data_IF_736786960351
#
_entry.id   IF_736786960351
#
_cell.length_a   1.000
_cell.length_b   1.000
_cell.length_c   1.000
_cell.angle_alpha   90.00
_cell.angle_beta   90.00
_cell.angle_gamma   90.00
#
_symmetry.space_group_name_H-M   'P 1'
#
loop_
_entity.id
_entity.type
_entity.pdbx_description
1 polymer ?
#
# COMPACT_ATOMS: atom_id res chain seq x y z
N UNK A 1 -19.46 -11.11 10.44
CA UNK A 1 -19.32 -11.34 9.08
C UNK A 1 -17.90 -10.25 8.73
N UNK A 2 -17.47 -11.04 7.86
CA UNK A 2 -16.17 -10.43 7.32
C UNK A 2 -16.93 -9.70 6.25
N UNK A 3 -16.39 -7.90 6.13
CA UNK A 3 -16.70 -7.16 5.03
C UNK A 3 -15.93 -6.30 4.52
N UNK A 4 -14.47 -6.32 4.88
CA UNK A 4 -13.42 -6.08 4.04
C UNK A 4 -11.91 -6.50 3.71
N UNK A 5 -12.03 -6.69 2.56
CA UNK A 5 -11.06 -7.57 2.02
C UNK A 5 -9.66 -6.21 2.30
N UNK A 6 -8.64 -6.78 2.17
CA UNK A 6 -7.37 -6.16 2.36
C UNK A 6 -6.43 -6.35 1.09
N UNK A 7 -5.94 -5.80 0.01
CA UNK A 7 -6.06 -6.21 -1.11
C UNK A 7 -4.59 -5.65 -1.50
N UNK A 8 -3.64 -6.82 -1.93
CA UNK A 8 -1.97 -6.78 -1.88
C UNK A 8 -2.00 -7.00 -3.08
N UNK A 9 -0.71 -6.93 -3.39
CA UNK A 9 0.13 -7.77 -4.64
C UNK A 9 1.47 -8.38 -3.95
N UNK A 10 1.56 -9.05 -3.91
CA UNK A 10 3.20 -9.96 -4.12
C UNK A 10 3.96 -10.75 -4.67
N UNK A 11 4.62 -10.18 -5.17
CA UNK A 11 5.27 -10.46 -6.18
C UNK A 11 6.78 -11.78 -6.13
N UNK A 12 7.24 -12.39 -6.42
CA UNK A 12 8.38 -13.52 -6.73
C UNK A 12 9.48 -13.10 -6.04
N UNK A 13 9.61 -12.18 -4.68
CA UNK A 13 10.48 -11.43 -4.18
C UNK A 13 10.79 -11.89 -2.74
N UNK A 14 12.03 -12.29 -2.13
CA UNK A 14 12.52 -11.95 -0.73
C UNK A 14 11.89 -11.15 0.27
N UNK A 15 12.56 -9.78 -0.35
CA UNK A 15 11.84 -8.99 0.41
C UNK A 15 10.81 -8.25 0.76
N UNK A 16 9.79 -9.14 -0.46
CA UNK A 16 7.98 -8.45 -0.12
C UNK A 16 7.68 -10.07 0.27
N UNK A 17 8.35 -10.99 0.48
CA UNK A 17 7.74 -11.84 2.01
C UNK A 17 8.11 -11.29 3.04
N UNK A 18 9.25 -10.83 3.02
CA UNK A 18 9.61 -10.39 4.77
C UNK A 18 8.15 -9.33 4.86
N UNK A 19 8.66 -8.03 3.80
CA UNK A 19 7.02 -7.44 4.27
C UNK A 19 5.88 -8.28 4.19
N UNK A 20 4.99 -9.16 3.61
CA UNK A 20 3.63 -9.68 3.72
C UNK A 20 4.26 -9.95 5.09
N UNK A 21 5.07 -10.79 5.51
CA UNK A 21 5.05 -11.44 7.15
C UNK A 21 4.78 -10.54 8.11
N UNK A 22 5.70 -8.84 8.04
CA UNK A 22 5.15 -8.13 8.65
C UNK A 22 3.36 -7.64 8.80
N UNK A 23 2.85 -7.05 7.78
CA UNK A 23 1.34 -7.03 7.33
C UNK A 23 0.73 -8.55 7.83
N UNK A 24 0.58 -9.68 7.99
CA UNK A 24 0.12 -10.70 8.26
C UNK A 24 0.57 -10.81 9.94
N UNK A 25 1.34 -10.61 10.28
CA UNK A 25 2.02 -10.40 11.67
C UNK A 25 1.03 -9.45 12.53
N UNK A 26 1.21 -8.17 12.00
CA UNK A 26 0.44 -7.11 12.53
C UNK A 26 -1.36 -7.22 12.38
N UNK A 27 -1.87 -7.77 11.28
CA UNK A 27 -3.63 -8.42 11.21
C UNK A 27 -3.38 -9.62 12.35
N UNK A 28 -3.12 -10.50 12.80
CA UNK A 28 -3.15 -11.25 13.58
C UNK A 28 -3.41 -10.35 15.01
N UNK A 29 -2.08 -9.85 15.20
CA UNK A 29 -1.60 -9.49 16.53
C UNK A 29 -2.78 -8.22 16.45
N UNK A 30 -3.33 -7.32 15.58
CA UNK A 30 -4.27 -6.28 15.88
C UNK A 30 -5.85 -6.90 16.22
N UNK A 31 -5.82 -7.82 15.73
CA UNK A 31 -7.59 -8.62 15.87
C UNK A 31 -7.91 -8.31 14.54
N UNK A 32 -7.52 -7.73 13.37
CA UNK A 32 -8.08 -7.85 11.83
C UNK A 32 -8.93 -8.53 11.40
N UNK A 33 -8.06 -10.02 11.56
CA UNK A 33 -8.18 -11.21 11.22
C UNK A 33 -9.88 -11.66 11.49
N UNK A 34 -10.45 -10.87 12.59
CA UNK A 34 -11.86 -11.28 12.85
C UNK A 34 -13.11 -10.22 11.77
N UNK A 35 -12.82 -9.14 11.27
CA UNK A 35 -13.38 -8.50 10.70
C UNK A 35 -12.87 -8.43 9.13
N UNK A 36 -11.65 -8.73 8.87
CA UNK A 36 -11.33 -8.97 7.53
C UNK A 36 -10.51 -9.74 6.85
N UNK A 37 -10.27 -10.07 5.47
CA UNK A 37 -9.36 -10.95 4.86
C UNK A 37 -8.33 -10.67 4.44
N UNK A 38 -7.10 -11.12 4.50
CA UNK A 38 -5.68 -10.35 3.81
C UNK A 38 -6.42 -10.93 2.43
N UNK A 39 -6.41 -10.30 1.12
CA UNK A 39 -6.26 -10.44 -0.26
C UNK A 39 -5.17 -10.56 -0.61
N UNK A 40 -4.26 -11.66 -1.15
CA UNK A 40 -2.99 -11.48 -1.81
C UNK A 40 -3.44 -11.90 -2.97
N UNK A 41 -3.03 -10.84 -3.75
CA UNK A 41 -3.02 -11.43 -5.46
C UNK A 41 -1.41 -11.78 -5.59
N UNK A 42 -1.28 -12.78 -6.23
CA UNK A 42 0.08 -13.29 -5.76
C UNK A 42 0.88 -13.49 -7.06
N UNK A 43 2.21 -13.19 -7.72
CA UNK A 43 2.85 -14.32 -8.75
C UNK A 43 3.00 -15.35 -8.36
N UNK A 44 2.92 -16.75 -9.67
CA UNK A 44 2.44 -18.07 -9.25
C UNK A 44 3.44 -18.53 -7.98
N UNK A 45 4.64 -18.48 -8.33
CA UNK A 45 5.86 -19.08 -8.13
C UNK A 45 5.65 -18.16 -6.03
N UNK A 46 4.85 -17.27 -5.96
CA UNK A 46 5.07 -17.04 -4.70
C UNK A 46 3.41 -17.57 -3.79
N UNK A 47 2.56 -18.20 -4.11
CA UNK A 47 1.61 -19.24 -3.70
C UNK A 47 2.32 -20.25 -2.57
N UNK A 48 2.62 -20.41 -2.64
CA UNK A 48 3.07 -21.67 -1.44
C UNK A 48 4.12 -21.17 -0.82
N UNK A 49 4.78 -20.03 -0.83
CA UNK A 49 5.21 -19.44 0.16
C UNK A 49 4.60 -18.43 1.22
N UNK A 50 3.62 -18.29 0.97
CA UNK A 50 2.45 -17.69 1.61
C UNK A 50 1.63 -18.62 2.24
N UNK A 51 0.93 -18.40 3.84
CA UNK A 51 -0.10 -19.19 4.44
C UNK A 51 -0.92 -19.69 3.93
N UNK A 52 -0.98 -21.26 3.71
CA UNK A 52 -1.43 -22.20 3.23
C UNK A 52 -2.94 -22.45 3.81
N UNK A 53 -2.60 -22.61 5.12
CA UNK A 53 -3.88 -23.16 6.13
C UNK A 53 -4.21 -21.89 7.17
N UNK A 54 -4.43 -20.89 6.59
CA UNK A 54 -5.12 -19.58 7.13
C UNK A 54 -6.47 -19.15 6.38
N UNK A 55 -7.29 -19.38 6.82
CA UNK A 55 -8.88 -19.34 6.06
C UNK A 55 -8.87 -17.90 6.67
N UNK A 56 -8.42 -17.00 6.50
CA UNK A 56 -8.55 -15.52 6.27
C UNK A 56 -7.76 -15.01 5.46
N UNK A 57 -6.63 -15.97 4.51
CA UNK A 57 -5.81 -15.45 4.13
C UNK A 57 -6.05 -16.18 2.39
N UNK A 58 -6.77 -15.29 2.13
CA UNK A 58 -7.04 -15.64 0.30
C UNK A 58 -6.23 -15.09 -0.92
N UNK A 59 -5.55 -15.82 -0.88
CA UNK A 59 -5.16 -16.03 -2.89
C UNK A 59 -5.01 -15.99 -3.89
N UNK A 60 -4.83 -15.27 -4.56
CA UNK A 60 -5.00 -15.05 -6.26
C UNK A 60 -4.31 -14.75 -7.06
N UNK A 61 -3.96 -16.11 -8.19
CA UNK A 61 -2.91 -15.86 -8.70
C UNK A 61 -2.98 -15.10 -10.03
N UNK A 62 -1.96 -14.23 -10.48
CA UNK A 62 -1.80 -12.95 -11.33
C UNK A 62 -0.48 -12.76 -12.00
N UNK A 63 -0.49 -13.15 -13.06
CA UNK A 63 1.20 -12.94 -14.12
C UNK A 63 1.62 -11.57 -14.10
N UNK A 64 2.89 -11.72 -13.58
CA UNK A 64 3.27 -9.88 -13.23
C UNK A 64 3.52 -9.17 -14.74
N UNK A 65 3.00 -8.07 -14.73
CA UNK A 65 3.53 -6.97 -16.05
C UNK A 65 4.39 -6.66 -16.83
N UNK A 66 5.03 -6.45 -15.27
CA UNK A 66 6.99 -5.89 -16.01
C UNK A 66 7.22 -7.21 -15.91
N UNK A 67 7.65 -7.93 -17.28
CA UNK A 67 8.79 -8.92 -17.53
C UNK A 67 9.57 -9.00 -18.62
N UNK A 68 10.58 -9.22 -18.60
CA UNK A 68 11.74 -9.15 -19.64
C UNK A 68 11.18 -9.06 -21.09
N UNK A 69 11.08 -7.61 -22.08
CA UNK A 69 10.56 -7.72 -23.25
C UNK A 69 9.34 -6.92 -23.12
N UNK A 70 8.78 -6.81 -21.72
CA UNK A 70 7.66 -6.12 -22.05
C UNK A 70 7.57 -4.50 -21.89
N UNK A 71 6.67 -3.70 -22.51
CA UNK A 71 6.34 -2.45 -22.56
C UNK A 71 7.06 -2.14 -20.95
N UNK A 72 6.98 -2.63 -19.91
CA UNK A 72 7.21 -2.61 -18.60
C UNK A 72 8.59 -2.83 -17.96
N UNK A 73 9.46 -3.25 -19.17
CA UNK A 73 10.56 -4.10 -18.37
C UNK A 73 11.33 -3.15 -17.48
N UNK A 74 11.87 -3.28 -16.56
CA UNK A 74 12.93 -2.52 -15.75
C UNK A 74 11.97 -1.70 -14.77
N UNK A 75 10.11 -1.40 -14.88
CA UNK A 75 9.53 -0.90 -13.49
C UNK A 75 8.55 -1.93 -12.95
N UNK A 76 8.75 -2.58 -12.06
CA UNK A 76 8.56 -3.84 -11.11
C UNK A 76 6.88 -2.93 -10.65
N UNK A 77 7.21 -1.58 -9.96
CA UNK A 77 6.30 -0.92 -9.30
C UNK A 77 4.53 -1.01 -9.91
N UNK A 78 4.65 -1.62 -11.69
CA UNK A 78 3.25 -1.97 -12.20
C UNK A 78 3.18 -2.42 -12.01
N UNK A 79 3.52 -3.53 -11.23
CA UNK A 79 2.87 -5.12 -10.95
C UNK A 79 2.00 -4.90 -9.34
N UNK A 80 1.92 -3.81 -9.01
CA UNK A 80 1.21 -3.71 -7.85
C UNK A 80 0.23 -3.26 -7.68
N UNK A 81 -0.48 -2.47 -9.66
CA UNK A 81 -1.09 -1.80 -9.74
C UNK A 81 -2.29 -3.04 -10.80
N UNK A 82 -1.42 -3.34 -11.57
CA UNK A 82 -1.74 -4.13 -12.72
C UNK A 82 -2.31 -5.45 -12.81
N UNK A 83 -1.92 -6.10 -11.47
CA UNK A 83 -2.31 -7.26 -10.84
C UNK A 83 -3.79 -7.08 -10.21
N UNK A 84 -3.79 -6.05 -9.63
CA UNK A 84 -5.11 -5.47 -9.38
C UNK A 84 -6.24 -4.89 -9.87
N UNK A 85 -6.11 -4.57 -10.78
CA UNK A 85 -6.86 -4.03 -12.04
C UNK A 85 -7.54 -5.00 -12.74
N UNK A 86 -7.34 -6.34 -13.11
CA UNK A 86 -7.61 -7.37 -13.89
C UNK A 86 -9.08 -7.68 -13.43
N UNK A 87 -9.70 -8.39 -14.66
CA UNK A 87 -10.93 -9.25 -14.40
C UNK A 87 -10.89 -10.05 -13.07
N UNK A 88 -9.93 -10.82 -13.12
CA UNK A 88 -9.80 -11.65 -11.66
C UNK A 88 -10.17 -11.27 -10.79
N UNK A 89 -9.62 -10.46 -10.53
CA UNK A 89 -10.12 -9.03 -8.80
C UNK A 89 -11.70 -8.69 -9.05
N UNK A 90 -12.99 -8.54 -9.88
CA UNK A 90 -14.00 -8.24 -10.19
C UNK A 90 -14.92 -8.38 -8.95
N UNK A 91 -14.43 -10.26 -9.05
CA UNK A 91 -16.02 -10.63 -7.89
C UNK A 91 -15.23 -10.22 -6.61
N UNK A 92 -14.30 -9.15 -6.05
CA UNK A 92 -14.15 -9.06 -4.65
C UNK A 92 -15.06 -7.67 -4.43
N UNK A 93 -15.38 -7.29 -5.30
CA UNK A 93 -16.55 -6.74 -5.46
C UNK A 93 -18.08 -6.88 -4.77
N UNK A 94 -18.16 -8.26 -5.31
CA UNK A 94 -19.54 -9.07 -4.75
C UNK A 94 -19.39 -9.73 -3.40
N UNK A 95 -17.91 -10.31 -2.61
CA UNK A 95 -17.21 -10.75 -1.67
C UNK A 95 -17.56 -9.82 -0.11
N UNK A 96 -16.63 -8.10 -0.69
CA UNK A 96 -16.36 -7.47 0.14
C UNK A 96 -17.29 -6.48 -0.23
N UNK A 97 -17.51 -5.73 1.25
CA UNK A 97 -18.59 -4.21 1.00
C UNK A 97 -17.32 -3.25 0.73
N UNK A 98 -16.36 -3.20 1.60
CA UNK A 98 -15.45 -2.55 1.48
C UNK A 98 -13.72 -3.06 1.19
N UNK A 99 -12.79 -2.47 0.54
CA UNK A 99 -11.41 -2.90 0.47
C UNK A 99 -10.83 -1.62 0.88
N UNK A 100 -9.55 -2.17 1.50
CA UNK A 100 -8.23 -1.65 1.62
C UNK A 100 -7.34 -1.74 0.42
N UNK A 101 -6.88 -1.05 -0.69
CA UNK A 101 -6.10 -1.66 -1.41
C UNK A 101 -4.59 -1.05 -0.25
N UNK A 102 -3.74 -1.51 -0.32
CA UNK A 102 -2.24 -0.96 0.47
C UNK A 102 -1.45 -2.25 -0.41
N UNK A 103 0.20 -2.07 -0.09
CA UNK A 103 1.34 -2.28 -0.13
C UNK A 103 1.75 -3.76 1.00
N UNK A 104 2.37 -4.37 0.87
CA UNK A 104 3.32 -5.29 1.60
C UNK A 104 3.64 -4.61 2.64
N UNK A 105 4.33 -3.86 2.51
CA UNK A 105 4.93 -3.03 3.59
C UNK A 105 4.90 -2.30 4.45
N UNK A 106 3.80 -2.72 5.12
CA UNK A 106 2.97 -2.00 6.47
C UNK A 106 2.26 -2.61 7.62
N UNK A 107 1.80 -1.93 8.62
CA UNK A 107 1.86 -2.53 9.33
C UNK A 107 0.00 -2.26 9.94
N UNK A 108 -0.75 -3.12 10.35
CA UNK A 108 -2.29 -2.63 10.50
C UNK A 108 -2.05 -2.73 12.05
N UNK A 109 -2.87 -1.83 12.84
CA UNK A 109 -3.46 -1.36 14.13
C UNK A 109 -4.92 -1.96 14.54
N UNK A 110 -5.54 -2.14 15.78
CA UNK A 110 -6.16 -2.17 15.84
C UNK A 110 -7.56 -1.04 16.10
N UNK A 111 -7.18 0.06 15.32
CA UNK A 111 -8.25 0.96 15.19
C UNK A 111 -8.84 0.40 13.92
N UNK A 112 -8.31 0.12 12.87
CA UNK A 112 -9.11 -0.40 11.39
C UNK A 112 -9.75 -1.43 11.85
N UNK A 113 -9.84 -2.44 12.96
CA UNK A 113 -10.62 -3.82 13.26
C UNK A 113 -12.58 -3.26 12.59
N UNK A 114 -12.91 -2.27 13.37
CA UNK A 114 -14.41 -1.86 12.95
C UNK A 114 -14.71 -0.84 12.22
N UNK A 115 -13.15 0.18 11.63
CA UNK A 115 -13.67 1.42 10.91
C UNK A 115 -13.71 1.19 9.59
N UNK A 116 -15.11 1.74 9.09
CA UNK A 116 -15.92 1.38 7.82
C UNK A 116 -15.93 3.13 7.42
N UNK A 117 -15.24 3.67 6.30
CA UNK A 117 -15.24 5.27 6.33
C UNK A 117 -16.87 5.36 5.11
N UNK A 118 -17.50 6.47 5.47
CA UNK A 118 -18.78 7.33 4.80
C UNK A 118 -18.12 7.43 3.31
N UNK A 119 -16.46 8.01 3.19
CA UNK A 119 -16.37 8.49 2.25
C UNK A 119 -14.92 8.23 2.22
N UNK A 120 -14.01 8.04 0.76
CA UNK A 120 -12.92 7.40 0.49
C UNK A 120 -11.71 8.30 1.51
N UNK A 121 -10.41 6.88 2.42
CA UNK A 121 -9.89 7.19 2.73
C UNK A 121 -8.71 7.16 1.90
N UNK A 122 -7.77 8.26 1.41
CA UNK A 122 -6.68 8.44 0.89
C UNK A 122 -5.09 8.30 1.53
N UNK A 123 -4.56 7.38 1.27
CA UNK A 123 -2.93 7.40 1.86
C UNK A 123 -2.63 8.84 1.63
N UNK A 124 -1.14 8.80 2.10
CA UNK A 124 -0.26 10.04 1.88
C UNK A 124 1.56 9.20 0.99
N UNK A 125 0.89 9.94 -0.41
CA UNK A 125 2.74 10.08 -1.02
C UNK A 125 3.22 10.95 -0.94
N UNK A 126 4.03 10.75 -0.48
CA UNK A 126 5.65 11.86 -0.46
C UNK A 126 6.52 11.52 -1.03
N UNK A 127 5.89 11.81 -2.66
CA UNK A 127 6.53 11.76 -3.54
C UNK A 127 6.88 12.90 -4.17
N UNK A 128 6.20 14.24 -3.87
CA UNK A 128 6.28 15.39 -4.39
C UNK A 128 6.39 16.29 -2.83
N UNK A 129 7.75 16.79 -2.77
CA UNK A 129 8.03 17.61 -1.57
C UNK A 129 7.60 19.17 -1.91
N UNK A 130 7.27 19.79 -1.13
CA UNK A 130 7.04 21.37 -1.23
C UNK A 130 8.02 22.10 -1.89
N UNK A 131 9.41 21.69 -1.80
CA UNK A 131 10.40 22.09 -2.38
C UNK A 131 10.51 22.00 -4.24
N UNK A 132 9.49 20.62 -4.50
CA UNK A 132 9.72 20.22 -5.53
C UNK A 132 8.80 20.56 -6.08
N UNK A 133 8.60 22.27 -6.92
CA UNK A 133 7.34 22.73 -7.04
C UNK A 133 7.26 22.02 -8.74
N UNK A 134 8.48 21.57 -9.30
CA UNK A 134 8.41 21.16 -10.29
C UNK A 134 7.26 19.93 -10.96
N UNK A 135 7.16 19.06 -9.85
CA UNK A 135 6.22 18.20 -10.01
C UNK A 135 5.26 18.61 -10.17
N UNK A 136 4.39 19.68 -9.52
CA UNK A 136 3.02 19.57 -9.39
C UNK A 136 2.76 20.60 -10.54
N UNK A 137 3.79 21.63 -11.21
CA UNK A 137 3.92 22.00 -12.77
C UNK A 137 3.99 21.47 -13.40
N UNK A 138 4.53 19.98 -13.50
CA UNK A 138 4.59 18.82 -14.61
C UNK A 138 3.08 18.04 -14.65
N UNK A 139 2.86 17.86 -13.72
CA UNK A 139 1.66 17.19 -13.21
C UNK A 139 0.54 17.63 -13.64
N UNK A 140 0.06 19.37 -13.58
CA UNK A 140 -1.03 19.74 -13.62
C UNK A 140 -0.76 20.30 -15.54
N UNK A 141 0.34 20.41 -16.02
CA UNK A 141 0.70 20.20 -17.40
C UNK A 141 0.04 19.30 -18.13
N UNK A 142 0.88 17.93 -17.38
CA UNK A 142 0.44 16.46 -17.97
C UNK A 142 -1.12 16.33 -17.91
N UNK A 143 -1.92 16.56 -16.87
CA UNK A 143 -3.24 16.48 -16.94
C UNK A 143 -4.16 17.17 -17.47
N UNK A 144 -3.74 18.54 -17.75
CA UNK A 144 -4.58 19.71 -18.99
C UNK A 144 -4.24 19.18 -20.60
N UNK A 145 -2.95 18.87 -20.60
CA UNK A 145 -2.64 18.24 -22.06
C UNK A 145 -3.26 16.98 -22.34
N UNK A 146 -4.11 16.37 -21.13
CA UNK A 146 -4.51 14.87 -21.35
C UNK A 146 -6.27 15.06 -20.98
N UNK A 147 -6.76 16.32 -20.99
CA UNK A 147 -8.38 16.64 -20.70
C UNK A 147 -8.63 16.88 -18.99
N UNK A 148 -7.47 15.92 -18.48
CA UNK A 148 -8.19 15.90 -16.76
C UNK A 148 -7.76 17.91 -16.07
N UNK A 149 -8.91 17.90 -15.62
CA UNK A 149 -8.61 19.02 -14.08
C UNK A 149 -8.11 18.49 -13.27
N UNK A 150 -6.79 18.86 -12.79
CA UNK A 150 -6.33 18.57 -11.67
C UNK A 150 -7.37 19.57 -10.26
N UNK A 151 -7.47 19.06 -9.52
CA UNK A 151 -7.61 19.52 -8.32
C UNK A 151 -7.04 20.23 -7.40
N UNK A 152 -5.76 20.08 -7.64
CA UNK A 152 -4.97 20.66 -6.61
C UNK A 152 -4.65 19.93 -5.69
N UNK A 153 -4.79 18.54 -5.19
CA UNK A 153 -4.83 17.47 -4.31
C UNK A 153 -3.65 17.02 -4.44
N UNK A 154 -2.27 16.87 -3.88
CA UNK A 154 -1.03 16.61 -4.20
C UNK A 154 -0.55 15.61 -3.17
N UNK A 155 -0.03 14.38 -3.45
CA UNK A 155 0.97 13.70 -2.12
C UNK A 155 -0.22 12.31 -2.46
N UNK A 156 -0.98 11.85 -3.33
CA UNK A 156 -2.02 10.84 -3.26
C UNK A 156 -1.19 9.87 -2.77
N UNK A 157 -1.25 9.08 -2.02
CA UNK A 157 -0.61 7.79 -1.07
C UNK A 157 -1.41 6.80 -2.01
N UNK A 158 -0.29 5.12 -2.14
CA UNK A 158 -0.51 4.77 -2.60
C UNK A 158 -2.00 3.74 -1.99
N UNK A 159 -1.96 3.65 -0.66
CA UNK A 159 -3.31 2.92 -0.02
C UNK A 159 -4.53 3.83 -0.14
N UNK A 160 -5.64 2.81 -0.22
CA UNK A 160 -7.12 3.71 -0.51
C UNK A 160 -7.89 2.84 0.11
N UNK A 161 -8.80 3.47 0.73
CA UNK A 161 -9.71 2.29 2.02
C UNK A 161 -11.29 2.90 1.03
N UNK A 162 -12.33 2.06 0.65
CA UNK A 162 -13.23 2.81 0.28
C UNK A 162 -14.37 1.26 -0.28
N UNK A 163 -15.20 1.88 -0.73
CA UNK A 163 -15.94 0.80 -1.72
C UNK A 163 -15.73 0.20 -2.09
N UNK A 164 -15.97 -1.35 -2.48
CA UNK A 164 -15.08 -2.39 -3.36
C UNK A 164 -15.12 -1.81 -4.94
N UNK A 165 -16.58 -1.42 -5.65
CA UNK A 165 -16.15 -1.13 -6.86
C UNK A 165 -15.60 0.51 -6.90
N UNK A 166 -15.24 1.17 -5.81
CA UNK A 166 -14.42 2.52 -6.17
C UNK A 166 -12.75 1.94 -5.99
N UNK A 167 -12.44 1.53 -4.83
CA UNK A 167 -11.41 0.96 -5.04
C UNK A 167 -10.75 0.15 -6.45
N UNK A 168 -11.67 -0.76 -6.92
CA UNK A 168 -11.51 -1.45 -8.47
C UNK A 168 -11.68 -0.96 -9.49
N UNK A 169 -12.55 0.46 -9.11
CA UNK A 169 -12.43 1.21 -10.62
C UNK A 169 -11.21 2.38 -10.17
N UNK A 170 -10.70 3.00 -9.04
CA UNK A 170 -9.39 3.65 -9.01
C UNK A 170 -7.96 2.80 -9.48
N UNK A 171 -8.51 2.02 -9.46
CA UNK A 171 -7.17 0.56 -10.03
C UNK A 171 -7.21 0.52 -11.24
N UNK A 172 -8.24 0.45 -12.10
CA UNK A 172 -7.73 0.35 -13.47
C UNK A 172 -8.07 1.91 -14.00
N UNK A 173 -8.34 2.44 -13.49
CA UNK A 173 -7.82 4.52 -13.89
C UNK A 173 -6.56 4.84 -13.97
N UNK A 174 -5.75 4.05 -12.29
CA UNK A 174 -4.78 4.11 -11.98
C UNK A 174 -3.43 3.05 -12.97
N UNK A 175 -4.12 2.22 -13.66
CA UNK A 175 -3.64 1.22 -14.67
C UNK A 175 -3.25 1.89 -16.19
N UNK A 176 -4.41 2.68 -16.36
CA UNK A 176 -4.67 3.43 -17.77
C UNK A 176 -3.96 4.43 -17.62
N UNK A 177 -3.88 5.35 -16.50
CA UNK A 177 -2.93 6.82 -16.29
C UNK A 177 -1.17 6.13 -16.54
N UNK A 178 -1.09 5.23 -15.74
CA UNK A 178 0.42 4.42 -15.81
C UNK A 178 0.98 4.44 -16.97
N UNK A 179 0.14 3.89 -18.02
CA UNK A 179 0.17 3.97 -19.41
C UNK A 179 0.63 5.33 -19.79
N UNK A 180 -0.19 5.74 -20.10
CA UNK A 180 -0.01 7.56 -20.77
C UNK A 180 1.33 7.78 -20.10
N UNK A 181 1.50 8.11 -19.07
CA UNK A 181 2.59 8.85 -18.02
C UNK A 181 3.89 7.44 -18.92
N UNK A 182 3.90 6.40 -19.03
CA UNK A 182 5.00 5.47 -19.40
C UNK A 182 5.40 6.19 -21.21
N UNK A 183 4.32 6.24 -22.02
CA UNK A 183 4.53 6.94 -22.98
C UNK A 183 5.29 8.48 -23.09
N UNK A 184 4.55 9.12 -21.88
CA UNK A 184 5.01 10.47 -22.08
C UNK A 184 6.57 10.50 -21.69
N UNK A 185 7.66 8.96 -20.65
CA UNK A 185 8.37 9.45 -19.82
C UNK A 185 9.60 8.85 -21.21
N UNK A 186 8.98 8.17 -22.00
CA UNK A 186 9.57 7.55 -23.43
C UNK A 186 10.14 8.40 -24.48
N UNK A 187 9.07 9.13 -24.68
CA UNK A 187 9.11 10.63 -25.25
C UNK A 187 10.06 11.52 -25.04
N UNK A 188 9.65 11.77 -23.74
CA UNK A 188 10.41 12.87 -22.87
C UNK A 188 11.44 13.23 -22.20
N UNK A 189 11.85 11.60 -21.91
CA UNK A 189 13.20 11.25 -21.20
C UNK A 189 12.70 10.57 -19.64
N UNK A 190 13.48 10.18 -19.07
CA UNK A 190 12.94 9.43 -17.60
C UNK A 190 12.97 10.69 -16.57
N UNK A 191 13.19 11.95 -16.68
CA UNK A 191 13.56 12.92 -15.63
C UNK A 191 14.80 12.84 -15.04
N UNK A 192 14.36 13.12 -13.38
CA UNK A 192 16.04 12.87 -12.28
C UNK A 192 14.97 13.22 -10.96
N UNK A 193 15.53 12.23 -9.93
CA UNK A 193 15.11 11.87 -8.66
C UNK A 193 15.84 13.02 -7.62
N UNK A 194 15.15 13.98 -7.04
CA UNK A 194 13.70 14.32 -6.73
C UNK A 194 13.18 14.75 -8.00
N UNK A 195 12.47 15.19 -8.30
CA UNK A 195 11.59 15.39 -9.60
C UNK A 195 10.70 15.34 -10.50
N UNK A 196 10.47 15.07 -11.55
CA UNK A 196 9.44 14.81 -12.25
C UNK A 196 10.29 13.52 -12.94
N UNK A 197 9.91 12.65 -12.49
CA UNK A 197 10.97 11.04 -12.52
C UNK A 197 10.22 9.89 -12.66
N UNK A 198 10.00 9.31 -13.64
CA UNK A 198 9.92 7.69 -14.68
C UNK A 198 10.01 6.91 -13.32
N UNK A 199 10.26 7.07 -12.36
CA UNK A 199 10.45 5.60 -11.16
C UNK A 199 9.05 5.91 -10.65
N UNK A 200 8.71 7.00 -10.73
CA UNK A 200 7.04 7.09 -9.57
C UNK A 200 6.07 6.84 -10.25
N UNK A 201 5.81 6.41 -11.43
CA UNK A 201 4.99 6.59 -12.40
C UNK A 201 3.66 6.01 -11.62
N UNK A 202 3.48 4.86 -10.72
CA UNK A 202 2.09 4.50 -10.17
C UNK A 202 1.77 5.61 -9.53
N UNK A 203 2.43 6.21 -8.70
CA UNK A 203 2.05 7.07 -7.95
C UNK A 203 1.27 8.25 -8.35
N UNK A 204 2.02 9.35 -9.65
CA UNK A 204 1.55 9.98 -10.50
C UNK A 204 -0.23 9.40 -10.98
N UNK A 205 -0.21 7.87 -11.56
CA UNK A 205 -1.31 7.73 -12.11
C UNK A 205 -2.31 7.44 -10.94
N UNK A 206 -1.88 6.92 -9.36
CA UNK A 206 -3.09 7.00 -8.53
C UNK A 206 -3.62 8.74 -8.02
N UNK A 207 -2.46 9.61 -8.43
CA UNK A 207 -2.81 11.08 -8.17
C UNK A 207 -4.21 11.76 -9.55
N UNK A 208 -3.77 11.03 -10.53
CA UNK A 208 -4.31 11.43 -11.75
C UNK A 208 -5.52 10.89 -11.81
N UNK A 209 -5.88 9.53 -11.43
CA UNK A 209 -6.89 8.97 -10.82
C UNK A 209 -7.88 9.48 -10.27
N UNK A 210 -7.41 9.90 -9.20
CA UNK A 210 -8.07 10.19 -8.00
C UNK A 210 -8.61 11.84 -8.49
N UNK A 211 -7.70 12.35 -8.92
CA UNK A 211 -8.41 14.00 -9.70
C UNK A 211 -9.13 14.21 -10.38
N UNK A 212 -9.22 12.95 -11.64
CA UNK A 212 -10.00 12.98 -12.61
C UNK A 212 -11.64 12.84 -12.37
N UNK A 213 -11.96 12.07 -10.81
CA UNK A 213 -13.07 12.13 -10.19
C UNK A 213 -12.71 12.56 -9.13
N UNK A 214 -12.47 13.60 -8.77
CA UNK A 214 -12.28 14.91 -7.51
C UNK A 214 -13.33 14.86 -6.69
N UNK A 215 -14.66 14.60 -7.02
CA UNK A 215 -15.84 14.82 -5.88
C UNK A 215 -16.12 13.59 -5.38
N UNK A 216 -15.78 12.37 -5.94
CA UNK A 216 -15.70 11.06 -4.95
C UNK A 216 -13.97 10.67 -4.54
N UNK A 217 -13.40 10.83 -4.85
CA UNK A 217 -12.03 10.63 -4.38
C UNK A 217 -11.68 11.81 -3.45
N UNK A 218 -11.53 12.60 -3.55
CA UNK A 218 -10.44 13.92 -2.50
C UNK A 218 -11.43 14.88 -2.03
N UNK A 219 -12.71 15.06 -2.28
CA UNK A 219 -13.30 16.57 -1.58
C UNK A 219 -13.59 16.39 -0.58
N UNK A 220 -14.05 15.48 -0.15
CA UNK A 220 -14.16 15.23 1.09
C UNK A 220 -13.26 13.65 1.99
N UNK A 221 -12.16 13.60 0.99
CA UNK A 221 -11.72 12.50 1.58
C UNK A 221 -10.98 12.56 2.78
N UNK A 222 -10.57 11.76 3.43
CA UNK A 222 -9.91 11.39 5.16
C UNK A 222 -8.77 11.19 4.51
N UNK A 223 -7.82 12.22 4.65
CA UNK A 223 -6.17 11.81 5.10
C UNK A 223 -5.58 11.89 6.04
N UNK A 224 -3.99 11.23 6.14
CA UNK A 224 -3.20 11.23 7.41
C UNK A 224 -4.29 10.11 8.18
N UNK A 225 -4.73 9.20 7.70
CA UNK A 225 -5.04 7.70 8.65
C UNK A 225 -4.60 6.34 8.00
N UNK A 226 -4.70 6.82 6.90
CA UNK A 226 -3.50 5.86 6.16
C UNK A 226 -2.27 6.42 6.00
N UNK A 227 -0.97 5.22 5.47
CA UNK A 227 0.53 5.41 5.62
C UNK A 227 1.03 6.40 6.42
N UNK A 228 0.54 6.13 7.74
CA UNK A 228 1.10 6.50 9.06
C UNK A 228 2.70 6.24 8.94
N UNK A 229 3.63 7.18 8.66
CA UNK A 229 5.37 6.71 8.48
C UNK A 229 5.97 6.37 9.94
N UNK A 230 6.55 4.86 9.65
CA UNK A 230 6.94 4.14 11.16
C UNK A 230 8.02 4.59 11.69
N UNK A 231 8.89 5.59 11.29
CA UNK A 231 9.27 6.30 12.83
C UNK A 231 8.52 7.61 13.56
N UNK A 232 7.46 7.47 13.29
CA UNK A 232 7.18 8.48 14.07
C UNK A 232 7.03 7.91 15.71
N UNK A 233 7.59 8.81 16.60
CA UNK A 233 7.65 8.49 17.85
C UNK A 233 6.34 8.59 18.93
N UNK A 234 5.03 8.76 17.85
CA UNK A 234 3.88 8.98 18.77
C UNK A 234 3.18 8.06 19.45
N UNK A 235 2.22 8.18 20.26
CA UNK A 235 1.41 6.92 20.29
C UNK A 235 0.55 6.68 18.94
N UNK A 236 0.18 5.45 19.15
CA UNK A 236 -1.05 4.88 18.15
C UNK A 236 -2.43 4.83 18.65
N UNK A 237 -3.09 6.24 17.80
CA UNK A 237 -3.99 6.57 19.04
C UNK A 237 -5.27 6.16 17.72
N UNK A 238 -6.85 6.75 17.99
CA UNK A 238 -7.69 6.24 17.08
C UNK A 238 -7.70 6.76 15.74
N UNK A 239 -6.59 7.58 15.23
CA UNK A 239 -6.16 7.85 13.83
C UNK A 239 -5.29 7.32 13.10
N UNK A 240 -4.11 6.26 13.94
CA UNK A 240 -3.22 5.75 12.81
C UNK A 240 -4.07 4.15 13.17
N UNK A 241 -4.45 3.96 12.02
CA UNK A 241 -5.09 2.66 11.29
C UNK A 241 -4.10 1.44 10.69
N UNK A 242 -3.32 2.54 9.92
CA UNK A 242 -2.20 1.64 9.20
C UNK A 242 -0.89 2.60 9.01
N UNK A 243 0.45 1.82 9.20
CA UNK A 243 1.88 2.72 9.38
C UNK A 243 2.53 1.64 8.36
N UNK A 244 2.88 2.43 7.50
CA UNK A 244 3.82 2.15 6.40
C UNK A 244 5.26 2.26 7.22
N UNK A 245 6.06 1.01 6.42
CA UNK A 245 7.59 0.81 7.04
C UNK A 245 8.40 2.08 5.81
N UNK A 246 8.86 2.69 6.24
CA UNK A 246 9.48 3.82 5.43
C UNK A 246 11.02 3.57 5.52
N UNK A 247 11.72 4.01 4.30
CA UNK A 247 13.54 4.01 4.06
C UNK A 247 13.97 4.97 5.23
N UNK A 248 14.25 5.30 5.78
CA UNK A 248 14.63 6.91 6.89
C UNK A 248 15.93 6.51 7.99
N UNK A 249 16.85 7.04 8.43
CA UNK A 249 17.41 7.49 9.41
C UNK A 249 17.30 7.14 10.75
N UNK A 250 15.65 7.48 10.88
CA UNK A 250 15.24 7.70 12.18
C UNK A 250 14.47 5.75 13.07
N UNK A 251 14.06 5.50 13.91
CA UNK A 251 13.92 4.46 14.06
C UNK A 251 11.83 4.23 14.07
N UNK A 252 11.35 3.81 13.82
CA UNK A 252 11.63 2.40 12.63
C UNK A 252 11.81 2.46 11.12
N UNK A 253 12.88 2.10 10.74
CA UNK A 253 13.22 2.26 9.55
C UNK A 253 13.48 0.92 8.77
N UNK A 254 12.55 0.69 7.68
CA UNK A 254 12.67 -0.97 6.89
C UNK A 254 14.42 -1.35 6.45
N UNK A 255 14.97 -0.66 6.23
CA UNK A 255 16.09 -0.01 5.59
C UNK A 255 17.22 -0.31 6.27
N UNK A 256 17.19 -0.23 7.16
CA UNK A 256 17.97 0.00 9.17
C UNK A 256 17.74 -1.95 9.24
N UNK A 257 16.36 -2.23 9.49
CA UNK A 257 16.36 -3.53 9.87
C UNK A 257 16.78 -4.60 9.28
N UNK A 258 16.56 -4.44 7.39
CA UNK A 258 17.47 -5.02 6.57
C UNK A 258 19.28 -5.20 6.96
N UNK A 259 19.33 -4.10 7.50
CA UNK A 259 20.91 -4.39 7.56
C UNK A 259 21.42 -4.76 9.12
N UNK A 260 20.25 -5.01 9.99
CA UNK A 260 20.55 -5.88 11.16
C UNK A 260 20.53 -4.45 12.33
N UNK A 261 20.34 -3.38 11.94
CA UNK A 261 20.69 -2.63 13.20
C UNK A 261 20.15 -2.13 14.53
N UNK A 262 18.83 -3.29 13.99
CA UNK A 262 18.11 -3.69 15.56
C UNK A 262 18.36 -4.82 16.05
N UNK A 263 19.50 -5.36 15.66
CA UNK A 263 20.05 -7.27 15.80
C UNK A 263 20.36 -6.91 17.29
N UNK A 264 19.74 -7.60 18.07
CA UNK A 264 19.84 -8.01 19.87
C UNK A 264 18.93 -6.62 20.42
N UNK A 265 18.20 -6.11 20.37
CA UNK A 265 17.53 -5.32 20.84
C UNK A 265 16.20 -6.36 21.72
N UNK A 266 16.37 -5.36 23.11
CA UNK A 266 15.67 -6.66 23.99
C UNK A 266 14.19 -5.88 23.87
N UNK A 267 13.33 -6.67 22.74
CA UNK A 267 11.98 -6.63 22.31
C UNK A 267 10.74 -5.98 23.65
N UNK A 268 11.37 -6.89 24.86
CA UNK A 268 10.33 -6.04 26.23
C UNK A 268 10.38 -5.30 26.32
N UNK A 269 11.56 -4.24 25.90
CA UNK A 269 11.88 -2.69 26.00
C UNK A 269 11.20 -2.04 24.93
N UNK A 270 10.21 -2.68 23.78
CA UNK A 270 9.75 -1.63 23.15
C UNK A 270 8.44 -1.27 23.85
N UNK A 271 7.94 0.00 23.60
CA UNK A 271 6.48 0.46 23.76
C UNK A 271 5.84 0.08 22.63
N UNK A 272 5.04 -0.72 22.59
CA UNK A 272 4.03 -1.28 21.28
C UNK A 272 2.74 -0.23 21.52
N UNK A 273 2.35 0.44 22.36
CA UNK A 273 1.60 1.66 22.37
C UNK A 273 2.53 2.89 21.30
N UNK A 274 3.39 2.74 20.63
CA UNK A 274 3.84 4.06 20.05
C UNK A 274 4.12 3.25 18.80
N UNK A 275 4.05 4.36 17.60
CA UNK A 275 4.29 3.79 16.04
C UNK A 275 5.26 3.09 15.79
N UNK A 276 6.49 3.67 16.24
CA UNK A 276 7.93 3.52 15.67
C UNK A 276 8.19 1.84 16.51
N UNK A 277 8.02 1.94 17.73
CA UNK A 277 7.96 0.76 18.36
C UNK A 277 7.05 -0.38 18.29
N UNK A 278 6.36 -0.20 18.05
CA UNK A 278 5.20 -1.47 17.14
C UNK A 278 5.78 -1.70 15.99
N UNK A 279 6.09 -1.06 15.04
CA UNK A 279 6.47 -1.60 13.63
C UNK A 279 8.05 -2.65 14.07
N UNK A 280 8.64 -2.03 15.12
CA UNK A 280 10.06 -2.84 15.16
C UNK A 280 9.30 -3.95 15.93
N UNK A 281 8.99 -3.87 16.85
CA UNK A 281 8.40 -4.91 17.82
C UNK A 281 7.47 -6.15 16.98
N UNK A 282 6.62 -5.98 15.95
CA UNK A 282 6.15 -6.78 14.77
C UNK A 282 7.08 -7.32 13.92
N UNK A 283 8.18 -6.21 13.35
CA UNK A 283 8.81 -7.05 12.47
C UNK A 283 9.75 -8.02 13.08
N UNK A 284 10.40 -7.34 14.28
CA UNK A 284 11.44 -8.67 14.97
C UNK A 284 10.45 -9.75 15.78
N UNK A 285 9.19 -9.92 16.06
CA UNK A 285 8.59 -11.00 16.79
C UNK A 285 8.52 -12.21 15.60
N UNK A 286 8.88 -12.97 16.17
CA UNK A 286 8.23 -14.40 15.59
C UNK A 286 6.49 -14.61 15.48
N UNK A 287 5.98 -15.65 14.40
CA UNK A 287 5.07 -15.27 14.19
C UNK A 287 4.29 -16.21 15.16
N UNK A 288 5.14 -17.59 15.48
CA UNK A 288 4.03 -17.94 16.71
C UNK A 288 4.44 -17.49 17.89
N UNK A 289 4.95 -16.81 18.16
CA UNK A 289 5.27 -15.97 19.19
C UNK A 289 3.45 -14.64 19.43
N UNK A 290 3.80 -13.90 18.14
CA UNK A 290 2.47 -13.35 18.19
C UNK A 290 1.35 -14.25 17.75
N UNK A 291 1.19 -15.26 17.58
CA UNK A 291 -0.12 -16.43 17.40
C UNK A 291 -0.82 -16.66 18.79
N UNK A 292 0.63 -17.05 19.52
CA UNK A 292 0.29 -17.41 21.41
C UNK A 292 -0.01 -16.53 21.73
N UNK A 293 0.23 -14.98 21.47
CA UNK A 293 0.11 -13.96 22.52
C UNK A 293 -1.64 -13.45 22.21
N UNK A 294 -1.69 -13.53 21.35
CA UNK A 294 -3.14 -13.43 20.93
C UNK A 294 -4.21 -14.28 20.56
N UNK A 295 -4.03 -15.59 20.68
CA UNK A 295 -4.68 -16.75 20.84
C UNK A 295 -5.21 -16.95 19.27
N UNK A 296 -4.73 -16.57 18.59
CA UNK A 296 -4.71 -17.05 16.95
C UNK A 296 -5.08 -18.70 16.76
N UNK A 297 -6.47 -19.10 16.13
CA UNK A 297 -6.64 -20.40 16.54
C UNK A 297 -6.22 -20.51 15.24
N UNK A 298 -5.29 -20.23 14.27
CA UNK A 298 -4.35 -21.17 12.79
C UNK A 298 -3.31 -20.92 12.94
#
# INVERSE_FOLDING_TARGET
MIDLGILIYIDDNPTMYEEFDWIYKSWIYSGNWRTSDLVAVCHPNAVDKLPSNDPGVVKMVAEPMAVPGSRWDGYKFINSIGCLSGPHTDALAGKYTWLLRTDADVFLTSNLVNFRPSMVVQGRGNYAHPEACEVWTKMAEFCAANGVRHGGVFGCGSSLMGKSELVLDLLRRQLFWSEKLLDHFKEYGPGTWPGWFSGVITMYAAEIAANENYDTYLRYAYHRILDMESMLPYPIDNLVMHIHAVPTDEHFSKSRYRQGAYQGTDLRTLDRTKINHYAHWIAATPLEQIKREVGYPF
#
